data_IF_605476559034
#
_entry.id   IF_605476559034
#
_cell.length_a   1.000
_cell.length_b   1.000
_cell.length_c   1.000
_cell.angle_alpha   90.00
_cell.angle_beta   90.00
_cell.angle_gamma   90.00
#
_symmetry.space_group_name_H-M   'P 1'
#
loop_
_entity.id
_entity.type
_entity.pdbx_description
1 polymer ?
#
# COMPACT_ATOMS: atom_id res chain seq x y z
N UNK A 1 18.96 1.63 17.25
CA UNK A 1 18.92 0.65 17.49
C UNK A 1 18.25 -0.25 16.10
N UNK A 2 17.79 -1.68 16.18
CA UNK A 2 16.95 -1.83 14.84
C UNK A 2 15.53 -1.62 14.96
N UNK A 3 15.05 -1.93 16.60
CA UNK A 3 13.90 -1.32 17.16
C UNK A 3 13.31 0.04 16.34
N UNK A 4 14.49 1.58 16.69
CA UNK A 4 14.26 2.27 16.34
C UNK A 4 13.64 2.65 15.04
N UNK A 5 14.64 1.94 14.01
CA UNK A 5 14.40 1.78 12.77
C UNK A 5 13.06 1.33 12.27
N UNK A 6 12.80 0.41 12.72
CA UNK A 6 11.53 -0.25 12.42
C UNK A 6 10.54 0.49 13.04
N UNK A 7 10.47 1.28 13.65
CA UNK A 7 9.17 2.21 14.36
C UNK A 7 9.35 3.01 13.36
N UNK A 8 10.37 3.57 13.56
CA UNK A 8 10.42 4.89 12.38
C UNK A 8 9.83 4.63 10.72
N UNK A 9 10.40 3.57 10.47
CA UNK A 9 9.94 2.78 9.20
C UNK A 9 8.02 2.71 9.00
N UNK A 10 7.96 1.91 10.05
CA UNK A 10 6.50 1.86 10.27
C UNK A 10 5.67 3.10 10.58
N UNK A 11 6.40 4.38 10.82
CA UNK A 11 5.65 5.73 11.29
C UNK A 11 5.42 6.35 9.92
N UNK A 12 6.34 5.92 9.13
CA UNK A 12 6.56 6.57 7.49
C UNK A 12 5.50 5.84 6.44
N UNK A 13 5.50 4.92 6.88
CA UNK A 13 4.53 4.02 6.18
C UNK A 13 3.39 4.32 6.48
N UNK A 14 2.75 4.25 7.56
CA UNK A 14 1.53 4.75 7.60
C UNK A 14 0.94 6.26 7.23
N UNK A 15 2.18 7.05 7.69
CA UNK A 15 1.64 8.05 6.83
C UNK A 15 1.43 8.05 5.38
N UNK A 16 2.77 7.30 4.41
CA UNK A 16 2.17 7.57 3.30
C UNK A 16 1.20 6.68 3.07
N UNK A 17 0.43 5.81 3.45
CA UNK A 17 -0.85 4.70 3.46
C UNK A 17 -1.95 5.86 4.34
N UNK A 18 -1.60 7.31 4.73
CA UNK A 18 -2.32 7.77 5.12
C UNK A 18 -3.13 8.86 4.08
N UNK A 19 -1.87 9.30 3.37
CA UNK A 19 -1.59 10.76 2.25
C UNK A 19 -2.67 10.07 0.70
N UNK A 20 -1.91 8.33 0.43
CA UNK A 20 -2.74 7.88 -0.04
C UNK A 20 -4.57 7.52 -0.59
N UNK A 21 -4.97 7.29 0.56
CA UNK A 21 -6.27 7.36 1.00
C UNK A 21 -7.18 7.94 1.68
N UNK A 22 -6.46 9.27 1.49
CA UNK A 22 -7.47 10.44 2.02
C UNK A 22 -8.09 11.16 1.35
N UNK A 23 -9.12 11.01 1.15
CA UNK A 23 -10.32 12.21 0.56
C UNK A 23 -9.65 13.92 0.56
N UNK A 24 -8.98 14.41 1.28
CA UNK A 24 -8.47 15.46 1.97
C UNK A 24 -7.30 15.77 1.86
N UNK A 25 -6.46 14.61 1.48
CA UNK A 25 -4.97 14.97 0.81
C UNK A 25 -4.93 15.82 -0.07
N UNK A 26 -4.11 16.39 0.08
CA UNK A 26 -3.33 17.44 -1.35
C UNK A 26 -2.66 16.87 -2.73
N UNK A 27 -2.22 15.94 -2.14
CA UNK A 27 -1.60 14.59 -3.02
C UNK A 27 -2.99 13.97 -3.73
N UNK A 28 -3.83 13.74 -3.24
CA UNK A 28 -4.67 13.11 -3.51
C UNK A 28 -5.83 13.68 -4.55
N UNK A 29 -6.36 14.80 -4.55
CA UNK A 29 -6.44 16.23 -5.07
C UNK A 29 -5.71 16.47 -6.13
N UNK A 30 -4.60 16.54 -6.08
CA UNK A 30 -3.70 16.45 -6.85
C UNK A 30 -4.13 15.67 -8.03
N UNK A 31 -3.41 14.45 -7.82
CA UNK A 31 -3.91 13.34 -8.87
C UNK A 31 -4.69 13.13 -8.80
N UNK A 32 -5.99 13.32 -8.72
CA UNK A 32 -7.40 13.30 -9.13
C UNK A 32 -7.62 14.36 -10.48
N UNK A 33 -7.13 15.73 -10.00
CA UNK A 33 -7.49 16.66 -11.06
C UNK A 33 -6.33 16.23 -12.03
N UNK A 34 -5.23 15.95 -12.10
CA UNK A 34 -4.22 15.30 -13.22
C UNK A 34 -4.41 14.32 -14.22
N UNK A 35 -5.73 13.26 -13.16
CA UNK A 35 -6.38 11.98 -14.10
C UNK A 35 -7.98 12.59 -14.55
N UNK A 36 -7.96 13.72 -14.82
CA UNK A 36 -9.15 14.57 -15.16
C UNK A 36 -10.53 13.37 -14.47
N UNK A 37 -10.60 13.11 -13.46
CA UNK A 37 -11.90 12.34 -13.12
C UNK A 37 -12.57 13.14 -11.56
N UNK A 38 -13.36 12.17 -11.32
CA UNK A 38 -14.13 12.46 -10.25
C UNK A 38 -12.93 12.33 -8.91
N UNK A 39 -13.23 12.93 -8.12
CA UNK A 39 -12.01 13.15 -6.65
C UNK A 39 -12.64 11.94 -5.90
N UNK A 40 -13.91 11.83 -5.47
CA UNK A 40 -14.52 10.72 -4.72
C UNK A 40 -14.21 9.00 -5.77
N UNK A 41 -14.88 9.06 -6.58
CA UNK A 41 -14.54 7.88 -7.62
C UNK A 41 -12.90 7.70 -7.87
N UNK A 42 -12.04 8.82 -8.08
CA UNK A 42 -10.36 8.37 -7.56
C UNK A 42 -10.13 7.69 -5.96
N UNK A 43 -10.29 8.26 -5.53
CA UNK A 43 -10.38 7.71 -3.59
C UNK A 43 -11.02 6.37 -3.76
N UNK A 44 -11.78 5.97 -4.30
CA UNK A 44 -12.95 4.84 -3.90
C UNK A 44 -11.87 3.66 -5.05
N UNK A 45 -11.89 3.91 -6.23
CA UNK A 45 -10.98 3.25 -6.92
C UNK A 45 -9.27 2.82 -6.65
N UNK A 46 -8.74 3.62 -5.72
CA UNK A 46 -7.38 3.38 -5.07
C UNK A 46 -7.50 2.85 -3.88
N UNK A 47 -8.54 2.77 -2.45
CA UNK A 47 -8.43 2.10 -1.51
C UNK A 47 -8.66 0.83 -1.34
N UNK A 48 -9.06 0.05 -2.54
CA UNK A 48 -8.87 -1.26 -2.49
C UNK A 48 -7.38 -2.08 -2.70
N UNK A 49 -6.51 -1.42 -3.56
CA UNK A 49 -5.40 -1.37 -3.32
C UNK A 49 -4.62 -0.71 -2.40
N UNK A 50 -4.82 0.35 -1.83
CA UNK A 50 -4.49 0.40 -0.87
C UNK A 50 -3.93 0.17 0.94
N UNK A 51 -5.20 -0.68 0.87
CA UNK A 51 -5.53 -1.74 1.98
C UNK A 51 -5.09 -2.84 1.58
N UNK A 52 -5.23 -3.14 0.74
CA UNK A 52 -4.45 -4.53 0.27
C UNK A 52 -3.10 -4.61 0.81
N UNK A 53 -1.76 -3.53 0.55
CA UNK A 53 -0.94 -2.98 0.46
C UNK A 53 -0.75 -2.74 1.67
N UNK A 54 -1.52 -2.28 2.66
CA UNK A 54 -1.12 -1.88 4.16
C UNK A 54 -1.62 -3.38 5.22
N UNK A 55 -2.47 -4.05 4.40
CA UNK A 55 -2.25 -5.43 5.26
C UNK A 55 -1.18 -6.20 4.94
N UNK A 56 -0.61 -6.37 3.74
CA UNK A 56 0.91 -7.21 3.37
C UNK A 56 1.55 -6.19 4.40
N UNK A 57 1.43 -4.94 4.46
CA UNK A 57 2.17 -4.53 4.63
C UNK A 57 2.67 -4.61 6.92
N UNK A 58 1.72 -5.02 7.30
CA UNK A 58 1.76 -5.40 8.46
C UNK A 58 1.76 -6.57 8.96
N UNK A 59 1.52 -7.88 8.48
CA UNK A 59 1.07 -8.98 8.50
C UNK A 59 2.55 -9.55 7.61
N UNK A 60 3.35 -9.38 6.93
CA UNK A 60 4.46 -9.64 5.86
C UNK A 60 5.88 -8.63 6.55
N UNK A 61 5.71 -7.53 7.10
CA UNK A 61 6.69 -6.67 7.53
C UNK A 61 6.81 -6.14 8.60
N UNK A 62 6.16 -5.47 8.99
CA UNK A 62 6.14 -4.48 10.26
C UNK A 62 6.02 -6.00 11.58
N UNK A 63 5.34 -6.02 11.85
CA UNK A 63 4.98 -7.65 12.70
C UNK A 63 6.44 -8.28 12.43
N UNK A 64 6.55 -9.26 11.65
CA UNK A 64 7.71 -10.12 11.68
C UNK A 64 9.07 -9.63 12.31
N UNK A 65 9.44 -8.20 11.21
CA UNK A 65 10.94 -7.65 11.38
C UNK A 65 10.62 -7.11 12.99
N UNK A 66 9.90 -6.97 13.79
CA UNK A 66 9.49 -6.76 15.31
C UNK A 66 10.00 -7.84 16.04
N UNK A 67 9.52 -9.04 15.39
CA UNK A 67 9.49 -10.10 16.28
C UNK A 67 11.06 -10.49 16.21
N UNK A 68 12.44 -10.04 14.87
CA UNK A 68 13.34 -10.27 14.91
C UNK A 68 13.56 -10.99 13.43
N UNK A 69 12.32 -11.23 12.51
CA UNK A 69 12.88 -11.72 10.80
C UNK A 69 13.52 -10.39 10.35
N UNK A 70 14.45 -11.34 9.84
CA UNK A 70 15.58 -10.17 8.76
C UNK A 70 14.55 -9.52 7.50
N UNK A 71 15.32 -8.59 7.53
CA UNK A 71 14.22 -7.44 7.12
C UNK A 71 14.35 -7.73 5.69
N UNK A 72 15.26 -8.38 4.62
CA UNK A 72 15.26 -8.47 3.35
C UNK A 72 14.36 -10.15 3.25
N UNK A 73 14.20 -10.83 4.20
CA UNK A 73 12.86 -11.93 4.54
C UNK A 73 11.64 -11.28 4.22
N UNK A 74 11.18 -10.32 5.12
CA UNK A 74 10.04 -9.63 4.98
C UNK A 74 9.63 -8.91 3.42
N UNK A 75 10.47 -7.96 2.98
CA UNK A 75 10.56 -8.20 1.86
C UNK A 75 10.79 -9.00 0.38
N UNK A 76 10.78 -9.69 1.07
CA UNK A 76 10.54 -11.26 -0.01
C UNK A 76 9.36 -11.66 0.08
N UNK A 77 8.93 -11.78 1.74
CA UNK A 77 7.56 -12.26 1.75
C UNK A 77 6.19 -11.60 1.38
N UNK A 78 6.82 -10.01 1.43
CA UNK A 78 5.75 -8.76 0.80
C UNK A 78 5.50 -9.09 -0.61
N UNK A 79 6.47 -9.10 -1.46
CA UNK A 79 6.69 -9.20 -2.64
C UNK A 79 5.87 -10.53 -3.17
N UNK A 80 5.91 -11.52 -2.84
CA UNK A 80 5.03 -13.08 -2.93
C UNK A 80 4.04 -12.46 -2.48
N UNK A 81 3.20 -12.19 -1.69
CA UNK A 81 2.14 -12.19 -0.94
C UNK A 81 1.36 -10.63 -2.10
N UNK A 82 2.00 -9.66 -2.46
CA UNK A 82 1.16 -8.65 -3.80
C UNK A 82 1.31 -9.43 -4.93
N UNK A 83 2.32 -10.82 -5.16
CA UNK A 83 2.18 -10.85 -6.67
C UNK A 83 1.25 -12.30 -6.42
N UNK A 84 1.08 -12.61 -5.16
CA UNK A 84 -0.25 -13.86 -5.09
C UNK A 84 -1.75 -13.51 -5.29
N UNK A 85 -1.44 -11.74 -4.32
CA UNK A 85 -2.81 -11.57 -4.55
C UNK A 85 -3.60 -10.66 -5.79
N UNK A 86 -2.11 -10.44 -6.66
CA UNK A 86 -2.47 -9.72 -8.01
C UNK A 86 -3.25 -10.62 -9.24
N UNK A 87 -2.66 -12.07 -8.48
CA UNK A 87 -2.47 -13.39 -9.92
C UNK A 87 -4.10 -14.42 -9.47
N UNK A 88 -4.43 -14.26 -8.05
CA UNK A 88 -5.74 -14.77 -7.24
C UNK A 88 -7.13 -13.92 -7.48
N UNK A 89 -6.74 -12.61 -7.44
CA UNK A 89 -7.66 -11.92 -6.93
C UNK A 89 -7.59 -10.89 -8.14
N UNK A 90 -6.65 -10.02 -8.66
CA UNK A 90 -6.27 -9.61 -9.91
C UNK A 90 -7.33 -9.55 -11.09
N UNK A 91 -8.18 -9.03 -11.52
CA UNK A 91 -9.07 -8.81 -12.69
C UNK A 91 -8.03 -8.49 -14.03
N UNK A 92 -8.12 -9.09 -15.02
CA UNK A 92 -7.56 -9.00 -16.09
C UNK A 92 -9.10 -7.51 -16.38
N UNK A 93 -8.42 -6.35 -17.27
CA UNK A 93 -8.64 -5.35 -18.18
C UNK A 93 -9.35 -5.69 -19.11
N UNK A 94 -10.69 -6.01 -19.52
CA UNK A 94 -10.62 -5.97 -20.74
C UNK A 94 -11.03 -4.44 -21.52
N UNK A 95 -9.46 -3.98 -22.04
CA UNK A 95 -9.24 -3.25 -23.27
C UNK A 95 -9.98 -3.04 -24.41
N UNK A 96 -10.74 -2.74 -24.46
CA UNK A 96 -11.81 -2.74 -25.77
C UNK A 96 -10.92 -1.57 -27.11
N UNK A 97 -10.69 -2.74 -28.49
CA UNK A 97 -9.43 -2.22 -29.13
C UNK A 97 -10.09 -0.81 -29.93
#
# INVERSE_FOLDING_TARGET
>A
SPLMLAAIGSVLAGSIFGDHCSPISDTTVLSSVAADCDHLSHVETQLPYAVTVGVITILCGCLPVGFGLPWWGAVLAGLLACVTVVRFIGRSLDVPE
#
